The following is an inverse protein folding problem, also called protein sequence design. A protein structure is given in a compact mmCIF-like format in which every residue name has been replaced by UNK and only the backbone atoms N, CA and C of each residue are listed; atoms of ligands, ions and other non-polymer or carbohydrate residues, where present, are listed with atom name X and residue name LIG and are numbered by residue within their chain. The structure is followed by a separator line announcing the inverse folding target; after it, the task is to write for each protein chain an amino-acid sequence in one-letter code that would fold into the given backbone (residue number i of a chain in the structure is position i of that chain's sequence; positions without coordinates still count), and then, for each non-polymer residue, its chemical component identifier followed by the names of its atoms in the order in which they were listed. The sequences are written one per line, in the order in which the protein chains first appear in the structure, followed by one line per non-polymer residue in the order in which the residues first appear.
data_IF_193806598380
#
_entry.id   IF_193806598380
#
_cell.length_a   1.000
_cell.length_b   1.000
_cell.length_c   1.000
_cell.angle_alpha   90.00
_cell.angle_beta   90.00
_cell.angle_gamma   90.00
#
_symmetry.space_group_name_H-M   'P 1'
#
loop_
_entity.id
_entity.type
_entity.pdbx_description
1 polymer ?
#
# COMPACT_ATOMS: atom_id res chain seq x y z
N UNK A 1 19.27 -15.47 4.24
CA UNK A 1 19.31 -15.22 5.60
C UNK A 1 17.74 -14.79 5.72
N UNK A 2 17.11 -16.14 6.25
CA UNK A 2 15.37 -15.52 7.04
C UNK A 2 15.65 -15.15 8.18
N UNK A 3 15.49 -13.77 8.43
CA UNK A 3 15.23 -13.05 9.55
C UNK A 3 14.43 -13.93 10.25
N UNK A 4 14.86 -13.77 11.75
CA UNK A 4 14.14 -14.35 12.87
C UNK A 4 12.42 -14.60 12.95
N UNK A 5 11.52 -14.80 13.23
CA UNK A 5 10.53 -15.65 14.06
C UNK A 5 9.35 -14.63 13.75
N UNK A 6 9.52 -13.68 12.89
CA UNK A 6 8.58 -12.81 12.72
C UNK A 6 7.89 -12.53 11.45
N UNK A 7 6.42 -13.25 11.36
CA UNK A 7 5.70 -13.11 10.08
C UNK A 7 5.63 -12.16 9.83
N UNK A 8 6.07 -11.64 8.34
CA UNK A 8 5.98 -10.56 7.29
C UNK A 8 4.83 -9.69 7.13
N UNK A 9 5.09 -8.66 7.76
CA UNK A 9 3.87 -7.85 7.54
C UNK A 9 3.19 -7.69 5.92
N UNK A 10 2.14 -7.90 5.86
CA UNK A 10 0.99 -7.50 4.97
C UNK A 10 0.96 -6.23 4.78
N UNK A 11 0.32 -5.34 3.66
CA UNK A 11 0.27 -4.21 3.65
C UNK A 11 -0.89 -4.23 2.70
N UNK A 12 -1.99 -3.73 2.42
CA UNK A 12 -3.01 -3.96 1.80
C UNK A 12 -3.74 -2.42 1.71
N UNK A 13 -4.40 -2.50 0.44
CA UNK A 13 -5.32 -1.03 0.10
C UNK A 13 -6.27 -1.49 -0.71
N UNK A 14 -7.85 -1.29 -0.20
CA UNK A 14 -8.65 -1.95 -1.30
C UNK A 14 -9.57 -0.17 -1.91
N UNK A 15 -9.44 0.04 -2.93
CA UNK A 15 -10.27 0.80 -3.96
C UNK A 15 -11.46 0.16 -3.84
N UNK A 16 -12.65 1.86 -3.16
CA UNK A 16 -13.82 0.79 -3.33
C UNK A 16 -14.43 2.35 -3.59
N UNK A 17 -14.67 2.64 -5.07
CA UNK A 17 -15.05 4.03 -6.04
C UNK A 17 -14.42 4.97 -5.35
N UNK A 18 -14.77 5.91 -4.49
CA UNK A 18 -14.63 7.37 -4.10
C UNK A 18 -14.31 7.00 -3.15
N UNK A 19 -13.13 5.78 -2.79
CA UNK A 19 -12.92 5.64 -0.85
C UNK A 19 -12.16 4.67 -1.14
N UNK A 20 -11.02 4.88 -0.53
CA UNK A 20 -9.19 3.86 -0.17
C UNK A 20 -9.05 3.17 1.02
N UNK A 21 -9.28 2.21 1.90
CA UNK A 21 -9.44 1.87 2.77
C UNK A 21 -8.01 1.14 2.43
N UNK A 22 -7.03 1.63 4.24
CA UNK A 22 -5.78 1.16 4.17
C UNK A 22 -5.28 0.26 4.91
N UNK A 23 -4.67 -1.04 5.57
CA UNK A 23 -4.77 -1.82 6.63
C UNK A 23 -3.78 -2.40 6.29
N UNK A 24 -3.29 -2.99 7.64
CA UNK A 24 -1.89 -4.00 7.39
C UNK A 24 -2.79 -5.80 8.18
N UNK A 25 -1.84 -6.18 8.27
CA UNK A 25 -1.67 -7.56 8.79
C UNK A 25 -0.83 -8.22 9.46
N UNK A 26 -0.46 -8.77 10.36
CA UNK A 26 0.66 -9.36 10.96
C UNK A 26 0.59 -10.91 10.96
N UNK A 27 -0.36 -11.28 11.29
CA UNK A 27 -0.60 -12.99 10.68
C UNK A 27 -1.07 -13.30 9.39
N UNK A 28 -1.46 -12.28 8.65
CA UNK A 28 -2.38 -12.32 7.37
C UNK A 28 -3.41 -13.23 7.05
N UNK A 29 -4.05 -12.89 8.58
CA UNK A 29 -5.33 -13.43 8.86
C UNK A 29 -6.50 -12.48 9.29
N UNK A 30 -5.79 -11.49 10.65
CA UNK A 30 -6.63 -10.36 11.06
C UNK A 30 -5.75 -9.35 10.29
N UNK A 31 -6.73 -8.54 9.76
CA UNK A 31 -6.63 -7.01 9.31
C UNK A 31 -6.66 -5.78 10.28
N UNK A 32 -5.91 -4.91 10.22
CA UNK A 32 -6.22 -3.74 11.11
C UNK A 32 -6.65 -2.81 10.33
N UNK A 33 -7.49 -1.94 10.11
CA UNK A 33 -8.01 -0.67 9.43
C UNK A 33 -7.10 0.71 10.08
N UNK A 34 -6.14 1.28 8.92
CA UNK A 34 -5.58 2.85 9.72
C UNK A 34 -5.97 3.65 8.92
N UNK A 35 -6.41 4.67 9.82
CA UNK A 35 -6.96 6.15 8.94
C UNK A 35 -8.52 6.45 8.66
N UNK A 36 -9.16 5.09 8.33
CA UNK A 36 -10.30 4.96 8.20
C UNK A 36 -10.48 5.13 6.92
N UNK A 37 -11.59 5.30 6.31
CA UNK A 37 -12.35 5.50 4.89
C UNK A 37 -11.37 7.15 4.33
N UNK A 38 -10.42 6.88 3.26
CA UNK A 38 -10.11 7.97 2.74
C UNK A 38 -10.78 8.57 1.69
N UNK A 39 -11.02 9.89 1.20
CA UNK A 39 -11.52 9.97 -0.09
C UNK A 39 -10.43 10.08 -2.01
N UNK A 40 -10.67 8.85 -2.36
CA UNK A 40 -9.73 8.67 -3.56
C UNK A 40 -9.88 9.52 -4.75
N UNK A 41 -10.52 10.34 -4.37
CA UNK A 41 -10.76 11.19 -5.06
C UNK A 41 -10.20 12.55 -5.32
N UNK A 42 -9.19 12.47 -4.56
CA UNK A 42 -7.66 13.50 -4.40
C UNK A 42 -7.43 12.89 -5.22
N UNK A 43 -6.81 11.91 -5.93
CA UNK A 43 -6.09 11.21 -6.71
C UNK A 43 -6.53 11.13 -8.20
N UNK A 44 -7.88 11.58 -8.14
CA UNK A 44 -8.55 11.51 -9.51
C UNK A 44 -8.05 12.72 -10.46
N UNK A 45 -8.15 12.65 -11.82
CA UNK A 45 -8.03 13.32 -12.63
C UNK A 45 -8.27 14.67 -13.05
N UNK A 46 -9.97 14.65 -12.25
CA UNK A 46 -10.37 15.65 -12.05
C UNK A 46 -9.77 16.56 -11.04
N UNK A 47 -9.15 15.86 -9.85
CA UNK A 47 -8.49 16.78 -8.61
C UNK A 47 -7.24 17.39 -9.31
N UNK A 48 -6.37 16.08 -9.62
CA UNK A 48 -5.13 16.48 -10.38
C UNK A 48 -4.50 17.49 -11.24
N UNK A 49 -5.48 17.20 -12.14
CA UNK A 49 -5.65 17.96 -13.39
C UNK A 49 -4.65 17.12 -14.32
N UNK A 50 -4.11 15.74 -14.27
CA UNK A 50 -3.36 14.93 -15.56
C UNK A 50 -4.18 14.07 -15.68
N UNK A 51 -3.63 13.37 -17.06
CA UNK A 51 -3.83 12.48 -17.44
C UNK A 51 -3.74 10.80 -17.52
N UNK A 52 -3.38 10.83 -16.17
CA UNK A 52 -2.64 9.40 -15.96
C UNK A 52 -2.92 8.71 -14.74
N UNK A 53 -3.96 9.27 -14.07
CA UNK A 53 -4.53 8.32 -12.50
C UNK A 53 -3.22 8.00 -11.68
N UNK A 54 -4.52 7.17 -10.73
CA UNK A 54 -4.02 6.47 -9.37
C UNK A 54 -2.36 5.48 -9.61
N UNK A 55 -1.33 5.44 -8.87
CA UNK A 55 -0.67 4.44 -9.19
C UNK A 55 -0.29 3.65 -7.72
N UNK A 56 -0.64 2.67 -7.45
CA UNK A 56 -0.42 2.05 -6.37
C UNK A 56 1.50 1.33 -6.29
N UNK A 57 2.08 1.00 -5.51
CA UNK A 57 3.39 0.85 -5.36
C UNK A 57 4.45 0.87 -4.21
N UNK A 58 5.35 -0.02 -4.27
CA UNK A 58 5.94 0.02 -2.80
C UNK A 58 7.01 0.70 -3.16
N UNK A 59 7.68 1.54 -2.03
CA UNK A 59 8.44 2.70 -2.31
C UNK A 59 9.27 2.43 -0.50
N UNK A 60 10.64 2.82 -0.41
CA UNK A 60 11.13 2.73 0.40
C UNK A 60 12.14 3.83 0.48
N UNK A 61 12.22 4.99 1.60
CA UNK A 61 12.98 5.60 1.34
C UNK A 61 13.81 5.76 3.41
N UNK A 62 14.53 6.35 3.06
CA UNK A 62 16.06 6.51 4.23
C UNK A 62 15.93 8.32 4.66
N UNK A 63 15.54 8.23 5.87
CA UNK A 63 15.66 10.15 5.39
C UNK A 63 16.70 10.41 6.47
N UNK A 64 17.65 9.45 6.87
CA UNK A 64 18.63 9.19 7.86
C UNK A 64 20.00 9.58 7.15
N UNK A 65 21.10 10.39 8.08
CA UNK A 65 22.67 10.39 7.77
C UNK A 65 23.44 8.67 8.31
N UNK A 66 23.23 7.64 8.08
CA UNK A 66 23.43 6.76 8.84
C UNK A 66 24.40 5.62 7.69
N UNK A 67 25.33 5.22 7.80
CA UNK A 67 26.28 3.91 7.59
C UNK A 67 25.57 2.69 7.79
N UNK A 68 23.99 2.49 7.78
CA UNK A 68 23.56 1.17 8.55
C UNK A 68 23.02 0.80 7.11
N UNK A 69 23.51 -0.37 6.78
CA UNK A 69 22.86 -0.97 5.63
C UNK A 69 21.27 -1.48 5.81
N UNK A 70 20.06 -0.31 5.50
CA UNK A 70 19.18 -0.51 5.19
C UNK A 70 18.47 -0.95 4.78
N UNK A 71 17.38 -1.77 4.54
CA UNK A 71 16.65 -2.78 3.45
C UNK A 71 15.71 -3.38 3.63
N UNK A 72 14.62 -3.43 2.95
CA UNK A 72 13.04 -3.24 2.64
C UNK A 72 13.03 -4.52 1.83
N UNK A 73 12.64 -5.61 2.11
CA UNK A 73 12.64 -7.03 1.55
C UNK A 73 11.44 -6.90 1.45
N UNK A 74 10.74 -6.91 0.17
CA UNK A 74 9.05 -7.09 -0.39
C UNK A 74 9.06 -8.21 -1.15
N UNK A 75 8.45 -9.65 -0.47
CA UNK A 75 8.62 -10.78 -0.88
C UNK A 75 7.31 -10.79 -2.11
N UNK A 76 6.37 -10.36 -2.14
CA UNK A 76 5.61 -10.08 -3.47
C UNK A 76 4.51 -8.92 -3.38
N UNK A 77 4.27 -8.60 -4.89
CA UNK A 77 2.97 -7.59 -4.41
C UNK A 77 2.08 -8.41 -5.40
N UNK A 78 1.11 -8.22 -5.44
CA UNK A 78 -0.57 -9.15 -5.93
C UNK A 78 -1.39 -7.68 -6.12
N UNK A 79 -2.06 -7.56 -7.42
CA UNK A 79 -2.95 -6.74 -7.88
C UNK A 79 -4.34 -7.44 -8.45
N UNK A 80 -5.16 -7.42 -7.80
CA UNK A 80 -6.31 -8.59 -8.52
C UNK A 80 -7.45 -7.61 -9.54
N UNK A 81 -7.80 -6.25 -9.80
CA UNK A 81 -8.03 -5.53 -10.24
C UNK A 81 -9.77 -5.97 -9.95
N UNK A 82 -10.32 -6.47 -8.90
CA UNK A 82 -11.31 -6.41 -8.81
C UNK A 82 -12.23 -5.29 -9.05
N UNK A 83 -12.42 -4.58 -9.62
CA UNK A 83 -13.47 -3.58 -9.98
C UNK A 83 -14.26 -3.65 -11.29
N UNK A 84 -15.49 -2.90 -11.24
CA UNK A 84 -16.32 -3.84 -12.37
C UNK A 84 -16.03 -3.12 -13.55
N UNK A 85 -15.04 -3.93 -14.38
CA UNK A 85 -15.05 -3.39 -15.93
C UNK A 85 -16.47 -3.18 -16.70
N UNK A 86 -16.66 -1.88 -16.84
CA UNK A 86 -18.02 -1.24 -17.13
C UNK A 86 -17.70 -1.47 -18.78
#
# INVERSE_FOLDING_TARGET
MEGDGQAPLQLRIESDHDTYTFSFSEDGQTWSTIGGEQDARFLSTQSAGGFVGCLYGLYTVSLGDSDADIRADYHWFEYSGDDEIY
#
